data_IF_528566271716
#
_entry.id   IF_528566271716
#
_cell.length_a   1.000
_cell.length_b   1.000
_cell.length_c   1.000
_cell.angle_alpha   90.00
_cell.angle_beta   90.00
_cell.angle_gamma   90.00
#
_symmetry.space_group_name_H-M   'P 1'
#
loop_
_entity.id
_entity.type
_entity.pdbx_description
1 polymer ?
#
# COMPACT_ATOMS: atom_id res chain seq x y z
N UNK A 1 -19.67 -2.14 49.21
CA UNK A 1 -19.98 -2.04 47.60
C UNK A 1 -19.72 -0.84 47.61
N UNK A 2 -18.51 -0.58 46.30
CA UNK A 2 -17.83 -1.83 45.92
C UNK A 2 -18.50 -2.39 44.54
N UNK A 3 -18.10 -1.88 43.55
CA UNK A 3 -18.45 -3.23 42.15
C UNK A 3 -19.50 -2.20 41.28
N UNK A 4 -19.47 -1.01 40.51
CA UNK A 4 -20.24 -0.60 39.62
C UNK A 4 -19.35 0.20 38.64
N UNK A 5 -17.91 -0.45 38.43
CA UNK A 5 -17.22 0.01 37.60
C UNK A 5 -16.76 -1.57 36.93
N UNK A 6 -17.63 -1.62 35.96
CA UNK A 6 -16.87 -2.73 34.69
C UNK A 6 -17.29 -1.82 33.72
N UNK A 7 -16.54 -0.93 32.94
CA UNK A 7 -16.71 -0.76 31.76
C UNK A 7 -16.63 -1.85 31.08
N UNK A 8 -16.93 -2.10 29.97
CA UNK A 8 -16.97 -3.27 29.19
C UNK A 8 -16.18 -2.72 27.61
N UNK A 9 -15.00 -2.74 27.94
CA UNK A 9 -13.91 -2.30 26.93
C UNK A 9 -14.00 -4.14 26.05
N UNK A 10 -14.84 -4.08 25.25
CA UNK A 10 -15.05 -4.96 24.53
C UNK A 10 -14.55 -4.99 23.30
N UNK A 11 -13.06 -5.35 23.18
CA UNK A 11 -12.73 -6.60 21.83
C UNK A 11 -12.49 -4.69 20.78
N UNK A 12 -11.37 -3.90 20.10
CA UNK A 12 -11.14 -3.50 19.36
C UNK A 12 -10.04 -4.88 18.93
N UNK A 13 -10.28 -6.05 18.29
CA UNK A 13 -9.25 -6.57 17.47
C UNK A 13 -9.08 -5.75 16.15
N UNK A 14 -8.06 -5.30 16.35
CA UNK A 14 -7.53 -4.87 14.91
C UNK A 14 -6.93 -5.87 14.38
N UNK A 15 -8.09 -6.32 13.02
CA UNK A 15 -7.26 -7.19 11.80
C UNK A 15 -6.92 -6.28 10.96
N UNK A 16 -5.40 -6.45 10.47
CA UNK A 16 -4.78 -6.19 9.82
C UNK A 16 -5.00 -6.45 8.27
N UNK A 17 -6.28 -5.62 7.79
CA UNK A 17 -7.19 -5.59 6.82
C UNK A 17 -6.21 -5.17 5.69
N UNK A 18 -5.21 -6.22 5.64
CA UNK A 18 -4.80 -5.64 4.03
C UNK A 18 -5.55 -5.39 3.28
N UNK A 19 -6.06 -4.02 2.57
CA UNK A 19 -6.93 -3.70 1.57
C UNK A 19 -6.44 -4.13 0.16
N UNK A 20 -6.28 -5.12 -0.60
CA UNK A 20 -5.62 -5.59 -1.67
C UNK A 20 -7.33 -5.65 -2.55
N UNK A 21 -7.56 -4.85 -3.02
CA UNK A 21 -8.80 -4.27 -3.96
C UNK A 21 -8.35 -5.79 -4.94
N UNK A 22 -9.26 -6.53 -4.81
CA UNK A 22 -9.80 -7.60 -6.00
C UNK A 22 -9.68 -7.01 -7.56
N UNK A 23 -8.53 -7.55 -7.98
CA UNK A 23 -8.49 -7.63 -9.11
C UNK A 23 -9.79 -7.83 -10.30
N UNK A 24 -10.28 -6.51 -10.91
CA UNK A 24 -10.88 -6.95 -12.14
C UNK A 24 -11.34 -7.75 -12.79
N UNK A 25 -12.45 -8.22 -13.48
CA UNK A 25 -12.34 -9.15 -14.91
C UNK A 25 -11.72 -7.96 -16.27
N UNK A 26 -11.61 -8.53 -16.61
CA UNK A 26 -11.05 -8.20 -18.51
C UNK A 26 -11.79 -7.17 -18.96
N UNK A 27 -13.17 -7.60 -19.30
CA UNK A 27 -14.50 -7.10 -19.71
C UNK A 27 -15.00 -5.57 -19.25
N UNK A 28 -15.03 -5.63 -17.81
CA UNK A 28 -15.03 -4.68 -16.50
C UNK A 28 -13.61 -3.43 -16.73
N UNK A 29 -12.73 -4.12 -17.35
CA UNK A 29 -11.17 -3.30 -17.50
C UNK A 29 -11.71 -2.81 -18.41
N UNK A 30 -11.73 -3.30 -19.56
CA UNK A 30 -12.11 -2.48 -20.90
C UNK A 30 -13.26 -1.31 -21.07
N UNK A 31 -14.67 -1.70 -19.97
CA UNK A 31 -15.26 -0.74 -20.19
C UNK A 31 -14.72 0.32 -19.28
N UNK A 32 -13.90 0.29 -17.55
CA UNK A 32 -13.56 1.27 -17.53
C UNK A 32 -12.33 2.32 -18.19
N UNK A 33 -11.36 1.74 -19.11
CA UNK A 33 -11.27 2.34 -19.90
C UNK A 33 -11.70 3.19 -21.42
N UNK A 34 -12.00 2.36 -21.50
CA UNK A 34 -13.46 2.72 -22.09
C UNK A 34 -13.90 4.38 -21.76
N UNK A 35 -14.78 4.22 -20.40
CA UNK A 35 -14.99 5.39 -19.51
C UNK A 35 -14.32 6.18 -19.38
N UNK A 36 -12.60 6.26 -18.92
CA UNK A 36 -12.01 7.07 -18.88
C UNK A 36 -11.41 8.18 -20.49
N UNK A 37 -11.82 6.97 -21.22
CA UNK A 37 -11.10 8.12 -22.31
C UNK A 37 -12.39 8.82 -23.13
N UNK A 38 -13.50 8.61 -22.15
CA UNK A 38 -14.52 9.15 -23.04
C UNK A 38 -14.91 10.71 -21.79
N UNK A 39 -14.31 10.43 -20.22
CA UNK A 39 -14.45 11.40 -19.32
C UNK A 39 -12.88 12.70 -19.95
N UNK A 40 -12.05 12.31 -20.26
CA UNK A 40 -10.73 12.93 -21.10
C UNK A 40 -10.84 13.69 -21.67
N UNK A 41 -11.71 14.67 -22.11
CA UNK A 41 -11.51 15.96 -23.16
C UNK A 41 -10.25 16.66 -22.12
N UNK A 42 -10.36 17.47 -23.64
CA UNK A 42 -9.51 18.39 -23.46
C UNK A 42 -9.35 19.54 -22.90
N UNK A 43 -10.18 19.78 -22.16
CA UNK A 43 -10.38 20.94 -21.48
C UNK A 43 -10.00 20.11 -19.73
N UNK A 44 -10.78 19.00 -19.54
CA UNK A 44 -10.50 18.38 -18.42
C UNK A 44 -8.78 17.72 -18.52
N UNK A 45 -8.14 17.10 -19.78
CA UNK A 45 -6.68 16.99 -19.54
C UNK A 45 -5.69 18.76 -19.39
N UNK A 46 -6.49 19.90 -19.77
CA UNK A 46 -6.03 20.89 -19.45
C UNK A 46 -5.83 21.50 -18.58
N UNK A 47 -7.41 21.09 -17.46
CA UNK A 47 -7.64 21.44 -15.95
C UNK A 47 -6.58 20.47 -15.14
N UNK A 48 -6.71 19.42 -15.12
CA UNK A 48 -5.42 18.30 -14.39
C UNK A 48 -3.86 18.59 -15.00
N UNK A 49 -3.34 19.20 -15.90
CA UNK A 49 -2.28 19.95 -16.53
C UNK A 49 -2.06 21.27 -15.03
N UNK A 50 -2.75 21.87 -14.74
CA UNK A 50 -2.52 22.90 -14.29
C UNK A 50 -2.57 22.66 -12.85
N UNK A 51 -2.68 21.58 -12.33
CA UNK A 51 -3.05 20.90 -10.77
C UNK A 51 -4.13 21.41 -10.37
N UNK A 52 -4.27 20.89 -9.02
CA UNK A 52 -5.66 21.03 -8.11
C UNK A 52 -5.80 22.42 -7.90
N UNK A 53 -5.01 23.09 -7.31
CA UNK A 53 -5.61 24.31 -6.99
C UNK A 53 -6.13 25.62 -7.69
N UNK A 54 -5.67 25.17 -9.34
CA UNK A 54 -6.24 25.78 -10.33
C UNK A 54 -7.90 25.16 -10.48
N UNK A 55 -7.90 23.98 -10.42
CA UNK A 55 -8.90 23.16 -10.36
C UNK A 55 -9.87 23.43 -9.28
N UNK A 56 -9.74 23.84 -8.09
CA UNK A 56 -9.93 24.16 -7.16
C UNK A 56 -11.27 25.70 -7.37
N UNK A 57 -10.27 26.52 -8.06
CA UNK A 57 -10.79 28.07 -7.91
C UNK A 57 -11.20 28.37 -9.41
N UNK A 58 -10.79 27.46 -10.55
CA UNK A 58 -11.27 27.78 -11.69
C UNK A 58 -12.63 26.73 -12.85
N UNK A 59 -12.84 25.96 -11.88
CA UNK A 59 -14.02 25.05 -12.46
C UNK A 59 -15.32 24.95 -11.44
N UNK A 60 -15.96 25.05 -12.48
CA UNK A 60 -17.48 24.99 -11.57
C UNK A 60 -17.97 23.42 -11.40
N UNK A 61 -19.32 23.35 -10.58
CA UNK A 61 -19.37 22.79 -9.79
C UNK A 61 -19.66 21.05 -10.27
N UNK A 62 -20.07 21.36 -11.21
CA UNK A 62 -20.57 19.88 -12.54
C UNK A 62 -19.18 19.66 -13.18
N UNK A 63 -17.94 20.71 -13.38
CA UNK A 63 -16.74 20.28 -14.26
C UNK A 63 -15.76 19.82 -13.27
N UNK A 64 -16.04 20.20 -11.83
CA UNK A 64 -15.14 19.61 -10.63
C UNK A 64 -15.81 18.51 -10.57
N UNK A 65 -17.13 17.67 -10.49
CA UNK A 65 -17.75 16.66 -10.69
C UNK A 65 -16.93 15.25 -11.53
N UNK A 66 -16.88 16.39 -12.93
CA UNK A 66 -16.47 15.16 -13.89
C UNK A 66 -14.67 14.95 -13.32
N UNK A 67 -14.52 15.86 -12.88
CA UNK A 67 -12.60 15.64 -12.59
C UNK A 67 -12.79 14.28 -11.26
N UNK A 68 -13.46 14.70 -10.58
CA UNK A 68 -13.74 13.91 -9.59
C UNK A 68 -14.00 12.02 -9.73
N UNK A 69 -15.09 12.17 -10.86
CA UNK A 69 -15.27 10.82 -11.27
C UNK A 69 -14.63 10.02 -12.47
N UNK A 70 -13.68 11.21 -13.50
CA UNK A 70 -12.61 11.04 -13.96
C UNK A 70 -11.45 10.10 -13.11
N UNK A 71 -10.88 10.69 -12.05
CA UNK A 71 -10.30 10.20 -11.27
C UNK A 71 -10.55 8.94 -10.47
N UNK A 72 -11.53 9.24 -9.94
CA UNK A 72 -12.21 7.25 -9.54
C UNK A 72 -12.76 6.37 -10.66
N UNK A 73 -12.25 6.49 -11.64
CA UNK A 73 -12.11 5.70 -13.01
C UNK A 73 -10.73 5.61 -13.06
N UNK A 74 -9.81 6.49 -13.09
CA UNK A 74 -8.19 6.32 -12.98
C UNK A 74 -7.77 5.20 -12.24
N UNK A 75 -8.28 5.77 -10.75
CA UNK A 75 -7.11 5.09 -9.42
C UNK A 75 -8.09 3.18 -9.87
N UNK A 76 -9.55 2.68 -10.70
CA UNK A 76 -9.60 1.39 -10.79
C UNK A 76 -9.48 1.18 -12.32
N UNK A 77 -8.96 1.66 -12.68
CA UNK A 77 -7.78 1.30 -14.33
C UNK A 77 -6.36 1.09 -13.51
N UNK A 78 -5.90 1.86 -12.74
CA UNK A 78 -4.43 1.65 -12.41
C UNK A 78 -4.45 0.47 -11.19
N UNK A 79 -4.96 0.51 -10.16
CA UNK A 79 -5.03 -0.04 -9.08
C UNK A 79 -5.76 -1.79 -9.32
N UNK A 80 -6.73 -1.76 -9.93
CA UNK A 80 -8.05 -3.11 -10.28
C UNK A 80 -7.59 -3.73 -11.75
N UNK A 81 -7.17 -3.50 -12.52
CA UNK A 81 -6.97 -3.49 -14.18
C UNK A 81 -5.65 -4.42 -13.56
N UNK A 82 -5.01 -5.68 -14.08
CA UNK A 82 -4.01 -6.36 -14.25
C UNK A 82 -2.74 -5.48 -15.12
N UNK A 83 -1.99 -5.16 -14.85
CA UNK A 83 -0.99 -3.90 -15.38
C UNK A 83 -1.24 -2.17 -14.83
N UNK A 84 -1.81 -1.93 -14.42
CA UNK A 84 -1.84 -0.29 -13.96
C UNK A 84 -1.25 -0.43 -12.73
N UNK A 85 -1.18 -0.95 -11.75
CA UNK A 85 -0.78 -0.82 -10.38
C UNK A 85 0.93 -1.02 -10.42
N UNK A 86 1.33 -0.23 -10.28
CA UNK A 86 3.23 -0.04 -9.86
C UNK A 86 3.53 -1.59 -10.38
N UNK A 87 3.74 -2.07 -11.49
CA UNK A 87 4.04 -3.67 -12.51
C UNK A 87 5.74 -3.39 -11.59
N UNK A 88 5.86 -4.29 -10.56
CA UNK A 88 7.04 -5.10 -10.27
C UNK A 88 7.22 -5.64 -11.72
N UNK A 89 8.82 -4.86 -12.42
CA UNK A 89 8.78 -5.35 -13.50
C UNK A 89 9.18 -6.99 -13.46
N UNK A 90 8.30 -7.42 -14.12
CA UNK A 90 8.48 -8.97 -14.67
C UNK A 90 10.48 -8.88 -14.78
N UNK A 91 11.12 -10.17 -13.67
CA UNK A 91 12.21 -10.15 -13.76
C UNK A 91 12.33 -11.29 -15.04
N UNK A 92 12.26 -10.59 -16.50
CA UNK A 92 12.73 -11.28 -17.43
C UNK A 92 13.99 -12.43 -16.89
N UNK A 93 13.60 -13.77 -17.15
CA UNK A 93 14.81 -14.47 -16.71
C UNK A 93 15.99 -14.47 -17.71
N UNK A 94 17.08 -14.30 -17.00
CA UNK A 94 18.42 -13.79 -18.00
C UNK A 94 18.73 -13.93 -19.04
N UNK A 95 18.52 -13.78 -20.26
CA UNK A 95 19.30 -14.08 -21.61
C UNK A 95 20.74 -13.65 -21.23
N UNK A 96 21.36 -14.76 -21.23
CA UNK A 96 22.82 -15.02 -21.30
C UNK A 96 23.33 -14.66 -22.51
N UNK A 97 23.57 -13.26 -22.77
CA UNK A 97 25.14 -12.63 -23.40
C UNK A 97 25.80 -11.58 -22.96
N UNK A 98 27.01 -11.46 -21.92
CA UNK A 98 28.08 -10.87 -22.12
C UNK A 98 27.99 -9.14 -22.81
N UNK A 99 27.71 -8.45 -22.40
CA UNK A 99 29.52 -7.60 -21.33
C UNK A 99 28.53 -5.83 -21.02
N UNK A 100 29.30 -5.00 -19.97
CA UNK A 100 30.91 -5.54 -18.92
C UNK A 100 29.79 -5.08 -17.46
N UNK A 101 31.11 -4.50 -17.03
CA UNK A 101 31.10 -4.03 -15.23
C UNK A 101 29.65 -4.41 -14.79
N UNK A 102 29.69 -6.02 -13.83
CA UNK A 102 29.26 -6.12 -13.24
C UNK A 102 30.07 -6.28 -12.18
N UNK A 103 29.89 -5.33 -11.25
CA UNK A 103 30.22 -5.32 -9.49
C UNK A 103 29.89 -6.80 -9.04
N UNK A 104 30.39 -7.92 -8.60
CA UNK A 104 29.68 -9.00 -7.84
C UNK A 104 29.29 -8.72 -6.66
N UNK A 105 27.68 -8.81 -6.65
CA UNK A 105 26.82 -8.66 -5.49
C UNK A 105 27.08 -9.82 -4.56
N UNK A 106 27.43 -9.31 -3.35
CA UNK A 106 27.86 -10.64 -2.40
C UNK A 106 26.30 -11.61 -2.00
N UNK A 107 26.81 -12.67 -2.38
CA UNK A 107 25.64 -14.47 -2.15
C UNK A 107 24.96 -14.00 -0.66
N UNK A 108 24.37 -13.38 -0.74
CA UNK A 108 23.00 -13.80 0.08
C UNK A 108 21.84 -14.56 -0.19
N UNK A 109 21.91 -16.39 0.33
CA UNK A 109 21.00 -16.82 -0.03
C UNK A 109 20.88 -17.32 1.70
N UNK A 110 19.53 -17.04 2.08
CA UNK A 110 19.74 -18.40 2.96
C UNK A 110 19.27 -19.52 2.77
N UNK A 111 19.68 -20.58 3.43
CA UNK A 111 19.63 -21.64 3.22
C UNK A 111 17.76 -22.36 3.32
N UNK A 112 17.08 -22.35 2.50
CA UNK A 112 15.66 -22.65 3.02
C UNK A 112 15.61 -23.39 4.15
N UNK A 113 14.43 -23.56 5.39
CA UNK A 113 14.38 -24.22 6.52
C UNK A 113 13.92 -25.45 5.96
N UNK A 114 14.43 -27.03 6.12
CA UNK A 114 14.39 -28.02 6.31
C UNK A 114 13.45 -28.19 7.24
N UNK A 115 11.88 -28.93 6.26
CA UNK A 115 10.71 -28.95 7.02
C UNK A 115 11.45 -30.63 7.73
N UNK A 116 11.17 -30.28 9.74
CA UNK A 116 11.47 -31.83 9.77
C UNK A 116 10.48 -32.29 11.04
N UNK A 117 9.56 -32.72 11.01
CA UNK A 117 8.42 -32.63 12.04
C UNK A 117 8.67 -32.56 13.32
N UNK A 118 7.95 -32.69 14.47
CA UNK A 118 8.23 -32.97 16.00
C UNK A 118 8.72 -32.10 16.82
N UNK A 119 8.13 -31.75 17.91
CA UNK A 119 8.33 -31.73 19.64
C UNK A 119 8.51 -30.09 19.85
N UNK A 120 7.72 -29.45 20.75
CA UNK A 120 7.61 -28.52 21.83
C UNK A 120 8.76 -27.50 21.84
N UNK A 121 7.81 -26.99 23.00
CA UNK A 121 8.35 -25.32 22.44
C UNK A 121 9.41 -24.33 24.28
N UNK A 122 10.10 -24.42 23.93
CA UNK A 122 10.78 -22.99 25.06
C UNK A 122 11.08 -21.62 23.88
N UNK A 123 10.92 -20.54 24.12
CA UNK A 123 11.55 -19.21 24.92
C UNK A 123 12.43 -19.38 25.10
N UNK A 124 13.16 -18.30 24.93
CA UNK A 124 13.88 -17.05 25.71
C UNK A 124 14.25 -15.78 24.65
N UNK A 125 13.40 -14.78 25.33
CA UNK A 125 14.74 -13.62 25.72
C UNK A 125 15.73 -13.25 25.29
N UNK A 126 15.21 -11.59 24.57
CA UNK A 126 16.28 -10.56 24.18
C UNK A 126 15.41 -9.21 24.67
N UNK A 127 15.17 -8.72 26.06
CA UNK A 127 16.58 -8.01 26.29
C UNK A 127 17.46 -6.86 25.87
N UNK A 128 16.92 -5.54 26.16
CA UNK A 128 17.16 -4.43 25.22
C UNK A 128 17.42 -3.51 26.62
N UNK A 129 18.27 -3.98 27.26
CA UNK A 129 18.78 -3.21 28.53
C UNK A 129 19.47 -2.06 28.00
N UNK A 130 19.45 -0.90 28.96
CA UNK A 130 19.85 0.20 28.67
C UNK A 130 19.68 1.77 27.66
N UNK A 131 18.85 2.33 28.39
CA UNK A 131 19.68 4.16 28.83
C UNK A 131 18.53 4.88 29.76
N UNK A 132 18.79 4.50 30.46
CA UNK A 132 18.80 5.67 31.81
C UNK A 132 19.47 6.88 31.43
N UNK A 133 18.89 8.62 31.66
CA UNK A 133 19.32 8.49 33.08
C UNK A 133 18.08 9.74 33.49
N UNK A 134 18.32 10.40 34.96
CA UNK A 134 18.02 11.61 36.02
C UNK A 134 16.29 11.54 36.44
N UNK A 135 15.64 12.35 37.56
CA UNK A 135 16.50 12.00 38.72
C UNK A 135 15.54 12.60 39.59
N UNK A 136 15.82 12.88 40.89
CA UNK A 136 14.98 12.49 42.27
C UNK A 136 14.21 13.12 42.54
N UNK A 137 13.00 12.80 43.30
CA UNK A 137 12.49 13.62 44.09
C UNK A 137 11.61 12.86 45.53
N UNK A 138 12.33 12.66 46.88
CA UNK A 138 11.86 11.86 47.81
C UNK A 138 10.60 13.03 48.60
N UNK A 139 9.64 11.82 49.39
CA UNK A 139 8.58 12.72 50.27
C UNK A 139 7.96 11.53 50.52
N UNK A 140 7.06 10.99 51.54
CA UNK A 140 7.47 10.82 53.01
C UNK A 140 7.16 9.92 53.21
#
# INVERSE_FOLDING_TARGET
MLFLRFIAVALLTAVPLSAVAEPLDKDSCVGLQSQRNKLLTREMQAALDRGPDWVKTHLNPEELEQVRQFLLVEEKVEFRCRGGGVAKPAKKAPETTTTADVVPLPDRKPAPPTATDDAKPSQTVADSDKTAPSNPKATR
#
